data_IF_467859290875
#
_entry.id   IF_467859290875
#
_cell.length_a   1.000
_cell.length_b   1.000
_cell.length_c   1.000
_cell.angle_alpha   90.00
_cell.angle_beta   90.00
_cell.angle_gamma   90.00
#
_symmetry.space_group_name_H-M   'P 1'
#
loop_
_entity.id
_entity.type
_entity.pdbx_description
1 polymer ?
#
# COMPACT_ATOMS: atom_id res chain seq x y z
N UNK A 1 16.01 -44.17 40.03
CA UNK A 1 16.35 -44.35 38.58
C UNK A 1 14.70 -43.97 37.97
N UNK A 2 14.68 -42.42 36.85
CA UNK A 2 13.93 -42.35 36.19
C UNK A 2 12.54 -42.05 36.59
N UNK A 3 11.18 -41.40 35.95
CA UNK A 3 11.36 -40.07 35.14
C UNK A 3 10.40 -39.57 35.63
N UNK A 4 10.45 -38.03 35.54
CA UNK A 4 9.08 -37.18 35.85
C UNK A 4 8.30 -37.37 34.30
N UNK A 5 6.75 -37.17 34.16
CA UNK A 5 5.98 -37.00 33.36
C UNK A 5 4.53 -35.50 34.18
N UNK A 6 5.11 -34.37 33.78
CA UNK A 6 4.50 -33.65 34.30
C UNK A 6 3.43 -33.65 32.51
N UNK A 7 1.83 -33.63 33.01
CA UNK A 7 0.95 -33.44 32.04
C UNK A 7 0.74 -32.47 32.23
N UNK A 8 0.71 -31.84 31.00
CA UNK A 8 0.16 -29.69 30.78
C UNK A 8 -0.96 -30.33 30.66
N UNK A 9 -2.25 -29.35 31.06
CA UNK A 9 -3.44 -29.50 30.78
C UNK A 9 -3.38 -27.65 31.18
N UNK A 10 -2.90 -26.76 29.37
CA UNK A 10 -3.21 -25.64 29.78
C UNK A 10 -4.57 -25.08 28.44
N UNK A 11 -5.61 -25.56 29.19
CA UNK A 11 -7.02 -25.01 28.32
C UNK A 11 -7.04 -23.52 27.54
N UNK A 12 -7.62 -23.97 26.77
CA UNK A 12 -7.85 -22.78 25.12
C UNK A 12 -8.45 -21.91 25.59
N UNK A 13 -8.08 -20.85 26.34
CA UNK A 13 -8.55 -19.25 26.29
C UNK A 13 -8.31 -18.36 25.18
N UNK A 14 -9.27 -18.43 24.28
CA UNK A 14 -9.35 -17.18 23.50
C UNK A 14 -9.66 -16.13 23.51
N UNK A 15 -9.06 -15.22 24.05
CA UNK A 15 -8.94 -13.81 24.58
C UNK A 15 -8.58 -12.73 23.55
N UNK A 16 -8.81 -12.46 22.52
CA UNK A 16 -8.20 -11.71 20.90
C UNK A 16 -8.61 -10.19 21.62
N UNK A 17 -8.25 -10.24 22.95
CA UNK A 17 -8.27 -8.18 23.74
C UNK A 17 -6.70 -7.74 23.52
N UNK A 18 -6.14 -7.78 22.19
CA UNK A 18 -5.21 -6.51 21.97
C UNK A 18 -5.74 -5.42 22.73
N UNK A 19 -4.94 -5.40 24.19
CA UNK A 19 -4.84 -3.37 24.50
C UNK A 19 -3.77 -3.42 23.66
N UNK A 20 -4.00 -2.17 23.31
CA UNK A 20 -2.75 -1.22 22.88
C UNK A 20 -1.54 -0.97 23.97
N UNK A 21 -0.79 -2.10 23.70
CA UNK A 21 0.27 -1.81 24.56
C UNK A 21 1.29 -0.23 24.25
N UNK A 22 1.50 0.53 25.07
CA UNK A 22 2.50 1.49 25.12
C UNK A 22 3.90 1.71 24.21
N UNK A 23 3.88 2.09 23.12
CA UNK A 23 5.50 2.47 23.29
C UNK A 23 7.03 1.50 23.22
N UNK A 24 7.21 0.85 22.01
CA UNK A 24 8.85 0.80 22.37
C UNK A 24 8.33 1.63 20.26
N UNK A 25 9.14 3.11 20.17
CA UNK A 25 9.54 4.27 19.42
C UNK A 25 10.94 3.20 18.82
N UNK A 26 11.04 2.07 17.83
CA UNK A 26 11.79 2.07 16.93
C UNK A 26 11.82 3.30 16.24
N UNK A 27 12.91 4.54 16.18
CA UNK A 27 12.63 5.28 15.58
C UNK A 27 13.70 4.72 13.70
N UNK A 28 12.44 3.44 13.09
CA UNK A 28 12.45 3.87 11.93
C UNK A 28 12.17 5.44 11.23
N UNK A 29 12.93 5.63 9.91
CA UNK A 29 12.96 6.75 9.93
C UNK A 29 10.68 7.07 9.30
N UNK A 30 10.71 7.82 9.96
CA UNK A 30 9.14 8.35 9.83
C UNK A 30 8.90 8.09 8.16
N UNK A 31 7.82 7.21 7.74
CA UNK A 31 7.74 7.02 6.59
C UNK A 31 6.93 8.46 6.08
N UNK A 32 7.35 8.58 4.78
CA UNK A 32 6.34 10.17 4.11
C UNK A 32 4.76 9.85 4.70
N UNK A 33 4.27 8.93 4.43
CA UNK A 33 2.80 9.11 4.93
C UNK A 33 2.51 8.59 6.39
N UNK A 34 3.00 8.81 7.62
CA UNK A 34 2.89 8.64 8.49
C UNK A 34 2.48 10.09 9.17
N UNK A 35 2.84 10.95 8.58
CA UNK A 35 1.95 12.39 8.79
C UNK A 35 -0.09 12.39 8.74
N UNK A 36 -0.06 11.16 7.45
CA UNK A 36 -1.29 11.00 7.14
C UNK A 36 -1.94 10.15 7.40
N UNK A 37 -1.77 9.07 8.30
CA UNK A 37 -1.97 8.02 8.96
C UNK A 37 -3.30 7.96 9.35
N UNK A 38 -4.23 7.30 9.55
CA UNK A 38 -5.88 7.63 9.89
C UNK A 38 -6.54 6.42 10.05
N UNK A 39 -7.41 5.99 10.71
CA UNK A 39 -8.49 4.84 10.85
C UNK A 39 -9.33 5.24 9.18
N UNK A 40 -9.59 3.68 8.66
CA UNK A 40 -9.81 3.50 7.36
C UNK A 40 -12.00 3.64 7.67
N UNK A 41 -12.83 4.05 7.31
CA UNK A 41 -14.10 4.03 7.21
C UNK A 41 -14.40 2.88 6.79
N UNK A 42 -15.50 1.75 6.89
CA UNK A 42 -15.68 0.25 6.39
C UNK A 42 -16.16 0.53 4.88
N UNK A 43 -16.62 1.91 4.27
CA UNK A 43 -16.80 1.86 3.24
C UNK A 43 -15.33 1.74 2.57
N UNK A 44 -14.39 2.00 3.15
CA UNK A 44 -12.96 2.93 2.25
C UNK A 44 -12.41 1.24 2.35
N UNK A 45 -12.66 0.69 3.20
CA UNK A 45 -11.49 -0.51 3.17
C UNK A 45 -12.57 -1.59 2.61
N UNK A 46 -13.90 -1.56 2.16
CA UNK A 46 -14.66 -2.41 1.59
C UNK A 46 -14.40 -2.16 -0.54
N UNK A 47 -14.02 -0.85 -0.16
CA UNK A 47 -13.85 -0.20 -1.73
C UNK A 47 -12.24 -0.22 -1.97
N UNK A 48 -11.32 -0.53 -1.39
CA UNK A 48 -10.09 -0.84 -1.47
C UNK A 48 -9.83 -1.85 -1.57
N UNK A 49 -10.70 -2.94 -0.81
CA UNK A 49 -10.21 -4.62 -1.33
C UNK A 49 -10.80 -4.72 -2.86
N UNK A 50 -11.29 -3.85 -3.56
CA UNK A 50 -11.37 -3.84 -4.46
C UNK A 50 -10.20 -3.72 -5.81
N UNK A 51 -9.48 -3.15 -5.74
CA UNK A 51 -8.37 -2.74 -5.84
C UNK A 51 -7.26 -3.55 -5.69
N UNK A 52 -7.34 -4.68 -4.25
CA UNK A 52 -6.35 -5.46 -3.62
C UNK A 52 -5.63 -6.70 -4.02
N UNK A 53 -5.07 -7.07 -4.89
CA UNK A 53 -4.16 -8.27 -5.71
C UNK A 53 -3.33 -8.97 -4.24
N UNK A 54 -3.91 -9.89 -3.68
CA UNK A 54 -3.35 -10.44 -2.46
C UNK A 54 -1.93 -11.39 -3.14
N UNK A 55 -2.25 -12.14 -3.84
CA UNK A 55 -1.12 -12.62 -4.92
C UNK A 55 0.05 -11.59 -5.14
N UNK A 56 -0.42 -11.00 -5.58
CA UNK A 56 0.19 -9.91 -5.96
C UNK A 56 1.15 -9.41 -5.25
N UNK A 57 0.97 -8.64 -4.31
CA UNK A 57 1.11 -7.93 -3.07
C UNK A 57 2.02 -8.85 -2.48
N UNK A 58 1.75 -10.14 -2.03
CA UNK A 58 2.65 -11.25 -1.23
C UNK A 58 3.73 -11.35 -2.03
N UNK A 59 4.01 -11.56 -3.44
CA UNK A 59 4.81 -11.64 -4.58
C UNK A 59 5.73 -10.48 -4.43
N UNK A 60 5.07 -9.66 -4.34
CA UNK A 60 6.15 -8.08 -4.23
C UNK A 60 6.51 -7.49 -3.06
N UNK A 61 5.96 -8.12 -1.76
CA UNK A 61 6.41 -7.68 -0.54
C UNK A 61 6.22 -8.81 0.37
N UNK A 62 7.53 -9.54 -0.05
CA UNK A 62 8.13 -10.74 0.68
C UNK A 62 8.57 -10.64 2.49
N UNK A 63 8.74 -9.45 2.28
CA UNK A 63 8.95 -8.75 3.77
C UNK A 63 8.01 -8.83 4.68
N UNK A 64 6.74 -8.39 4.28
CA UNK A 64 5.42 -8.69 5.05
C UNK A 64 5.33 -10.23 5.02
N UNK A 65 5.51 -10.83 4.04
CA UNK A 65 5.01 -12.81 4.26
C UNK A 65 5.82 -13.10 5.31
N UNK A 66 7.59 -12.46 5.44
CA UNK A 66 8.42 -13.05 6.37
C UNK A 66 8.15 -12.16 7.67
N UNK A 67 7.55 -11.16 8.22
CA UNK A 67 7.45 -10.22 9.00
C UNK A 67 6.23 -11.44 9.77
N UNK A 68 5.37 -12.11 9.20
CA UNK A 68 4.07 -13.03 9.18
C UNK A 68 4.75 -14.15 9.37
N UNK A 69 5.86 -14.81 9.88
CA UNK A 69 6.56 -15.93 9.94
C UNK A 69 6.40 -17.26 8.55
N UNK A 70 5.75 -16.30 7.17
CA UNK A 70 5.75 -16.82 6.22
C UNK A 70 6.74 -17.04 5.38
N UNK A 71 7.32 -18.06 4.14
CA UNK A 71 8.61 -18.17 3.31
C UNK A 71 8.22 -17.33 2.04
N UNK A 72 6.50 -17.41 1.73
CA UNK A 72 6.51 -17.36 0.59
C UNK A 72 4.76 -17.13 0.71
N UNK A 73 4.12 -16.33 -0.06
CA UNK A 73 2.59 -16.07 -0.55
C UNK A 73 2.04 -17.23 -0.57
N UNK A 74 0.95 -17.54 0.34
CA UNK A 74 0.08 -18.51 -0.05
C UNK A 74 -1.59 -17.85 -0.10
N UNK A 75 -2.71 -18.80 -0.59
CA UNK A 75 -4.05 -18.27 0.02
C UNK A 75 -4.49 -17.85 1.41
N UNK A 76 -3.55 -18.96 2.26
CA UNK A 76 -4.48 -18.74 3.45
C UNK A 76 -4.16 -17.29 4.23
N UNK A 77 -3.03 -16.28 3.46
CA UNK A 77 -2.77 -15.37 4.11
C UNK A 77 -3.39 -14.42 3.35
N UNK A 78 -4.13 -14.40 2.49
CA UNK A 78 -4.72 -13.16 1.75
C UNK A 78 -5.53 -12.20 2.55
N UNK A 79 -6.44 -12.59 3.99
CA UNK A 79 -6.50 -11.23 4.68
C UNK A 79 -5.69 -10.63 6.13
N UNK A 80 -4.63 -11.60 6.07
CA UNK A 80 -2.80 -10.99 6.68
C UNK A 80 -2.59 -9.45 5.67
N UNK A 81 -2.53 -10.38 4.72
CA UNK A 81 -1.61 -9.45 3.68
C UNK A 81 -2.96 -7.89 3.35
N UNK A 82 -3.97 -8.32 3.05
CA UNK A 82 -5.34 -7.21 2.94
C UNK A 82 -4.99 -5.89 4.31
N UNK A 83 -4.95 -6.68 5.84
CA UNK A 83 -4.90 -6.26 6.69
C UNK A 83 -3.69 -5.35 6.91
N UNK A 84 -2.78 -5.93 6.79
CA UNK A 84 -1.04 -5.24 6.34
C UNK A 84 -1.23 -4.28 5.50
N UNK A 85 -1.79 -4.15 4.51
CA UNK A 85 -2.15 -3.11 3.65
C UNK A 85 -2.93 -2.15 3.15
N UNK A 86 -3.96 -2.08 4.35
CA UNK A 86 -4.82 -1.10 5.05
C UNK A 86 -4.12 -0.25 6.11
N UNK A 87 -3.56 -0.99 7.01
CA UNK A 87 -2.72 -0.74 8.37
C UNK A 87 -1.41 0.23 8.22
N UNK A 88 -0.97 -0.29 7.05
CA UNK A 88 0.87 -0.09 6.84
C UNK A 88 0.57 0.29 5.08
N UNK A 89 0.38 -0.47 4.60
CA UNK A 89 0.90 -0.41 3.00
C UNK A 89 0.38 0.48 2.28
N UNK A 90 -1.07 1.32 2.31
CA UNK A 90 -1.50 2.31 1.53
C UNK A 90 -0.44 3.63 2.66
N UNK A 91 -0.42 3.30 3.70
CA UNK A 91 0.62 4.78 4.15
C UNK A 91 2.39 4.86 3.84
N UNK A 92 2.88 2.96 3.30
CA UNK A 92 3.86 3.49 3.11
C UNK A 92 4.07 3.37 1.27
N UNK A 93 2.72 3.97 0.58
CA UNK A 93 3.13 3.86 -0.92
C UNK A 93 3.63 2.42 -1.22
N UNK A 94 2.70 1.70 -0.91
CA UNK A 94 2.68 0.29 -1.63
C UNK A 94 1.83 -0.05 -2.54
N UNK A 95 2.31 -0.73 -3.68
CA UNK A 95 1.19 -1.17 -4.71
C UNK A 95 0.16 -2.80 -4.36
N UNK A 96 -1.52 -1.98 -4.15
CA UNK A 96 -2.14 -2.97 -3.87
C UNK A 96 -2.66 -4.23 -4.85
N UNK A 97 -1.78 -4.23 -6.21
CA UNK A 97 -1.80 -4.83 -7.61
C UNK A 97 -1.06 -5.01 -8.59
N UNK A 98 -0.96 -5.62 -9.57
CA UNK A 98 -0.01 -5.04 -10.99
C UNK A 98 -0.89 -4.25 -11.61
N UNK A 99 -2.47 -3.94 -11.64
CA UNK A 99 -2.94 -3.13 -12.67
C UNK A 99 -3.18 -1.59 -11.93
N UNK A 100 -2.56 -1.19 -10.33
CA UNK A 100 -2.80 0.02 -9.93
C UNK A 100 -1.41 0.29 -8.79
N UNK A 101 -0.48 1.55 -9.25
CA UNK A 101 0.14 2.55 -8.53
C UNK A 101 -0.28 3.64 -8.33
N UNK A 102 -0.37 4.11 -6.97
CA UNK A 102 -0.49 5.50 -6.73
C UNK A 102 -0.12 6.76 -7.08
N UNK A 103 1.27 6.50 -6.84
CA UNK A 103 1.83 7.34 -7.44
C UNK A 103 1.63 7.94 -8.67
N UNK A 104 1.93 7.02 -9.74
CA UNK A 104 1.54 6.95 -10.97
C UNK A 104 0.46 7.71 -11.27
N UNK A 105 -0.92 7.09 -10.80
CA UNK A 105 -2.15 7.92 -10.68
C UNK A 105 -2.50 9.47 -10.40
N UNK A 106 -2.04 9.57 -9.38
CA UNK A 106 -2.04 10.98 -9.23
C UNK A 106 -1.20 11.73 -9.50
N UNK A 107 0.14 11.39 -10.27
CA UNK A 107 1.08 12.19 -10.88
C UNK A 107 0.85 12.40 -12.10
N UNK A 108 -0.60 11.57 -12.81
CA UNK A 108 -0.40 11.53 -14.84
C UNK A 108 -1.56 11.94 -14.81
N UNK A 109 -2.78 11.91 -13.58
CA UNK A 109 -3.68 12.42 -13.60
C UNK A 109 -3.94 13.85 -13.16
N UNK A 110 -3.22 15.09 -14.10
CA UNK A 110 -3.59 16.23 -13.58
C UNK A 110 -4.45 17.15 -12.94
N UNK A 111 -5.77 16.44 -13.93
CA UNK A 111 -7.18 17.19 -13.66
C UNK A 111 -8.05 16.64 -12.04
N UNK A 112 -7.12 15.41 -11.39
CA UNK A 112 -7.34 14.63 -10.19
C UNK A 112 -6.50 16.01 -9.02
N UNK A 113 -5.64 16.36 -9.21
CA UNK A 113 -4.47 17.20 -8.25
C UNK A 113 -4.98 18.33 -7.95
N UNK A 114 -5.76 19.27 -8.03
CA UNK A 114 -6.48 20.13 -7.71
C UNK A 114 -7.66 20.00 -6.88
N UNK A 115 -7.71 18.39 -6.96
CA UNK A 115 -9.33 18.20 -6.11
C UNK A 115 -8.60 17.26 -4.99
N UNK A 116 -8.11 16.12 -5.45
CA UNK A 116 -7.31 15.75 -4.32
C UNK A 116 -6.13 15.70 -3.54
N UNK A 117 -5.17 16.14 -3.70
CA UNK A 117 -3.63 16.73 -3.85
C UNK A 117 -2.79 15.90 -2.89
N UNK A 118 -3.08 15.38 -1.25
CA UNK A 118 -1.96 14.98 -0.72
C UNK A 118 -2.99 13.74 -0.06
N UNK A 119 -4.32 13.70 -0.65
CA UNK A 119 -5.14 12.80 -0.37
C UNK A 119 -4.84 11.19 -0.91
N UNK A 120 -3.60 10.54 -0.52
CA UNK A 120 -3.81 9.23 -0.68
C UNK A 120 -5.17 8.07 -0.94
N UNK A 121 -6.06 7.91 -0.23
CA UNK A 121 -7.38 7.44 -0.11
C UNK A 121 -8.09 7.88 -1.33
N UNK A 122 -8.02 9.35 -1.00
CA UNK A 122 -8.83 9.28 -2.00
C UNK A 122 -8.53 9.17 -3.62
N UNK A 123 -7.48 8.93 -4.05
CA UNK A 123 -7.10 8.22 -5.23
C UNK A 123 -7.59 6.68 -5.72
N UNK A 124 -7.25 5.82 -4.33
CA UNK A 124 -8.05 4.50 -4.11
C UNK A 124 -9.31 4.76 -4.71
N UNK A 125 -10.26 5.82 -4.03
CA UNK A 125 -11.04 5.15 -4.23
C UNK A 125 -11.97 5.79 -5.14
N UNK A 126 -11.37 6.98 -5.88
CA UNK A 126 -11.76 7.30 -7.59
C UNK A 126 -11.17 6.47 -8.70
N UNK A 127 -10.31 5.88 -7.89
CA UNK A 127 -9.75 4.83 -9.36
C UNK A 127 -10.77 3.38 -9.62
N UNK A 128 -11.23 3.09 -7.84
CA UNK A 128 -11.95 1.88 -7.47
C UNK A 128 -13.61 2.78 -8.47
N UNK A 129 -13.97 3.67 -7.94
CA UNK A 129 -15.49 3.92 -7.99
C UNK A 129 -15.83 4.68 -9.33
N UNK A 130 -14.81 5.16 -10.59
CA UNK A 130 -14.74 5.76 -11.17
C UNK A 130 -14.34 5.07 -12.50
N UNK A 131 -15.03 3.54 -12.63
CA UNK A 131 -14.76 2.72 -13.47
C UNK A 131 -15.12 3.17 -14.87
N UNK A 132 -15.89 4.26 -15.17
CA UNK A 132 -16.18 4.80 -16.62
C UNK A 132 -14.82 5.44 -16.75
N UNK A 133 -14.34 6.18 -15.93
CA UNK A 133 -13.89 6.76 -16.54
C UNK A 133 -11.97 5.74 -16.69
N UNK A 134 -11.79 5.39 -16.22
CA UNK A 134 -10.75 4.59 -15.81
C UNK A 134 -10.64 4.11 -17.20
N UNK A 135 -11.34 3.83 -18.24
CA UNK A 135 -11.45 3.69 -20.29
C UNK A 135 -10.68 4.46 -20.51
N UNK A 136 -10.50 6.06 -20.28
CA UNK A 136 -9.92 6.92 -21.12
C UNK A 136 -8.61 7.71 -20.07
N UNK A 137 -8.45 7.47 -18.70
CA UNK A 137 -7.09 7.77 -17.62
C UNK A 137 -5.99 6.86 -18.49
N UNK A 138 -5.09 7.43 -17.29
CA UNK A 138 -3.76 6.87 -17.61
C UNK A 138 -3.46 5.34 -16.82
N UNK A 139 -2.90 4.20 -17.75
CA UNK A 139 -2.32 3.45 -17.65
C UNK A 139 -1.70 3.27 -15.80
N UNK A 140 -2.26 2.75 -14.84
CA UNK A 140 -1.52 3.75 -13.24
C UNK A 140 -0.50 2.15 -13.11
N UNK A 141 0.56 2.36 -14.40
CA UNK A 141 1.72 1.11 -13.82
C UNK A 141 2.94 1.71 -14.25
N UNK A 142 3.92 1.70 -13.36
CA UNK A 142 5.36 2.18 -13.77
C UNK A 142 5.70 1.85 -15.01
N UNK A 143 5.74 0.68 -15.44
CA UNK A 143 6.10 0.54 -16.80
C UNK A 143 5.11 1.54 -18.04
N UNK A 144 3.95 1.70 -17.63
CA UNK A 144 3.48 2.50 -18.84
C UNK A 144 4.19 3.78 -18.33
N UNK A 145 4.35 4.56 -17.19
CA UNK A 145 4.83 5.36 -16.91
C UNK A 145 6.18 5.50 -17.61
N UNK A 146 7.11 4.61 -17.35
CA UNK A 146 8.41 4.32 -17.91
C UNK A 146 7.90 4.51 -19.45
N UNK A 147 7.04 4.00 -19.58
CA UNK A 147 7.24 3.89 -21.55
C UNK A 147 6.88 5.26 -22.08
N UNK A 148 6.57 5.90 -21.18
CA UNK A 148 5.41 7.76 -21.50
C UNK A 148 7.12 8.41 -20.94
N UNK A 149 8.10 8.18 -20.88
CA UNK A 149 8.79 8.68 -20.19
C UNK A 149 8.39 10.06 -19.23
N UNK A 150 7.73 9.27 -18.20
CA UNK A 150 7.19 10.55 -17.29
C UNK A 150 7.89 10.62 -16.28
N UNK A 151 7.80 11.73 -15.13
CA UNK A 151 8.18 11.71 -13.92
C UNK A 151 6.93 11.45 -12.94
N UNK A 152 7.51 10.85 -12.16
CA UNK A 152 6.41 10.46 -11.18
C UNK A 152 6.85 10.94 -9.60
N UNK A 153 6.05 11.67 -9.01
CA UNK A 153 6.03 11.94 -7.70
C UNK A 153 5.50 11.00 -6.46
N UNK A 154 5.63 11.39 -5.60
CA UNK A 154 4.65 10.51 -3.97
C UNK A 154 3.74 11.71 -4.04
N UNK A 155 2.48 10.49 -3.84
CA UNK A 155 1.13 11.23 -3.67
C UNK A 155 1.46 12.14 -2.97
N UNK A 156 2.21 12.29 -1.75
CA UNK A 156 2.64 13.61 -0.72
C UNK A 156 3.15 14.47 -0.84
N UNK A 157 3.77 14.55 -2.25
CA UNK A 157 4.43 15.51 -2.59
C UNK A 157 3.06 16.66 -3.39
N UNK A 158 1.74 16.11 -3.26
CA UNK A 158 0.70 17.41 -3.41
C UNK A 158 0.07 17.88 -3.30
N UNK A 159 -0.58 18.82 -3.27
CA UNK A 159 -1.36 19.99 -2.44
C UNK A 159 -2.90 19.98 -3.61
N UNK A 160 -4.05 20.33 -2.53
CA UNK A 160 -5.34 20.55 -2.88
C UNK A 160 -5.27 22.20 -3.19
N UNK A 161 -5.83 22.12 -5.00
CA UNK A 161 -5.96 24.02 -5.50
C UNK A 161 -4.71 23.82 -6.46
N UNK A 162 -3.53 22.85 -6.09
CA UNK A 162 -2.49 23.02 -7.08
C UNK A 162 -2.67 21.86 -8.53
N UNK A 163 -2.18 22.47 -9.49
CA UNK A 163 -1.13 20.98 -10.57
C UNK A 163 -0.15 21.44 -10.01
N UNK A 164 0.38 20.06 -10.78
CA UNK A 164 2.08 19.93 -10.16
C UNK A 164 2.47 19.28 -8.47
N UNK A 165 3.42 19.23 -8.07
CA UNK A 165 3.99 18.70 -6.89
C UNK A 165 4.49 20.26 -6.58
N UNK A 166 4.08 19.84 -5.02
CA UNK A 166 4.70 21.58 -4.09
C UNK A 166 6.41 21.24 -4.85
N UNK A 167 6.44 22.88 -4.56
CA UNK A 167 7.52 23.29 -4.49
C UNK A 167 8.86 22.76 -4.13
N UNK A 168 10.21 21.89 -4.30
CA UNK A 168 11.14 21.08 -4.28
C UNK A 168 11.20 19.62 -3.40
N UNK A 169 9.65 19.44 -4.62
CA UNK A 169 9.05 18.05 -3.81
C UNK A 169 10.72 17.05 -5.11
N UNK A 170 10.92 15.80 -4.84
CA UNK A 170 11.93 15.26 -5.66
C UNK A 170 10.96 13.68 -5.92
N UNK A 171 11.63 13.81 -7.38
CA UNK A 171 10.24 12.57 -8.09
C UNK A 171 11.22 11.47 -7.59
N UNK A 172 9.94 10.24 -7.09
CA UNK A 172 10.73 8.94 -6.97
C UNK A 172 11.14 8.23 -7.85
N UNK A 173 10.28 8.68 -8.96
CA UNK A 173 11.30 8.12 -10.39
C UNK A 173 11.34 8.97 -11.55
N UNK A 174 12.11 9.09 -12.62
CA UNK A 174 12.90 9.70 -13.74
C UNK A 174 12.21 9.35 -14.43
N UNK A 175 12.60 9.67 -15.93
CA UNK A 175 12.58 9.00 -17.57
C UNK A 175 13.70 8.10 -17.42
N UNK A 176 15.18 8.49 -16.83
CA UNK A 176 16.10 7.83 -16.49
C UNK A 176 16.61 6.89 -15.43
N UNK A 177 15.64 7.10 -14.58
CA UNK A 177 15.77 6.27 -13.42
C UNK A 177 15.92 4.25 -13.84
N UNK A 178 16.35 3.86 -13.58
CA UNK A 178 16.44 2.04 -14.33
C UNK A 178 15.20 1.61 -14.16
N UNK A 179 14.97 1.23 -15.31
CA UNK A 179 13.18 0.40 -15.46
C UNK A 179 13.38 -0.50 -14.31
N UNK A 180 11.84 -0.29 -13.64
CA UNK A 180 11.50 -1.37 -12.38
C UNK A 180 11.13 -2.81 -13.28
N UNK A 181 11.53 -3.27 -14.26
CA UNK A 181 12.09 -4.36 -15.00
C UNK A 181 10.83 -5.12 -14.31
N UNK A 182 9.47 -5.42 -13.83
CA UNK A 182 8.89 -6.69 -13.48
C UNK A 182 8.99 -7.55 -14.49
N UNK A 183 10.27 -8.34 -13.86
CA UNK A 183 10.37 -9.94 -14.76
C UNK A 183 9.54 -10.91 -14.76
N UNK A 184 9.09 -11.06 -16.19
CA UNK A 184 8.14 -11.50 -16.85
C UNK A 184 8.05 -12.47 -16.81
N UNK A 185 7.55 -13.48 -15.61
CA UNK A 185 7.70 -15.24 -14.94
C UNK A 185 6.84 -15.28 -14.91
#
# INVERSE_FOLDING_TARGET
>A
MKKFKFTKIVSFALAMFMAFSVFTVNVSAASRGDAYKRELTAEEIATIKTVFDAKYYGSVYLDVVHFYGYDYYTPAIDDILFAHFINCGIWEERQPSAAFNVDVYASRNTDLQPQLGDNIIGYYMYYATHLKEQSWRVVPTLNDAWAKQATIYSVYDFQVGQVGPKAGAVAVQTPDSPAFKIDEN
#
